data_IF_017626737513
#
_entry.id   IF_017626737513
#
_cell.length_a   1.000
_cell.length_b   1.000
_cell.length_c   1.000
_cell.angle_alpha   90.00
_cell.angle_beta   90.00
_cell.angle_gamma   90.00
#
_symmetry.space_group_name_H-M   'P 1'
#
loop_
_entity.id
_entity.type
_entity.pdbx_description
1 polymer ?
#
# COMPACT_ATOMS: atom_id res chain seq x y z
N UNK A 1 -18.49 56.33 47.05
CA UNK A 1 -17.82 56.42 45.35
C UNK A 1 -17.59 55.12 45.18
N UNK A 2 -17.59 54.81 43.94
CA UNK A 2 -16.86 53.57 43.00
C UNK A 2 -17.18 52.45 43.86
N UNK A 3 -17.71 50.90 42.80
CA UNK A 3 -18.07 50.24 41.83
C UNK A 3 -16.72 49.82 41.26
N UNK A 4 -16.62 48.85 41.07
CA UNK A 4 -15.95 47.50 40.07
C UNK A 4 -16.64 46.97 39.74
N UNK A 5 -17.11 46.79 38.59
CA UNK A 5 -18.12 45.30 37.68
C UNK A 5 -17.37 44.30 37.72
N UNK A 6 -17.77 43.29 37.49
CA UNK A 6 -17.61 41.43 36.44
C UNK A 6 -17.46 41.78 35.49
N UNK A 7 -16.85 41.15 34.49
CA UNK A 7 -16.26 40.71 32.88
C UNK A 7 -16.89 39.22 32.78
N UNK A 8 -17.69 39.76 31.80
CA UNK A 8 -18.48 38.30 31.34
C UNK A 8 -18.09 37.49 30.88
N UNK A 9 -18.63 35.59 30.25
CA UNK A 9 -18.27 35.06 29.63
C UNK A 9 -19.17 35.16 28.22
N UNK A 10 -18.06 34.49 27.41
CA UNK A 10 -18.80 34.55 25.92
C UNK A 10 -18.93 33.24 25.31
N UNK A 11 -20.61 32.92 25.15
CA UNK A 11 -21.36 31.68 24.40
C UNK A 11 -21.54 32.46 23.14
N UNK A 12 -21.15 32.23 21.92
CA UNK A 12 -21.40 31.66 20.55
C UNK A 12 -22.56 31.12 19.76
N UNK A 13 -23.44 32.45 19.24
CA UNK A 13 -24.67 31.79 18.87
C UNK A 13 -24.53 31.50 17.66
N UNK A 14 -25.19 30.33 17.20
CA UNK A 14 -25.56 29.60 15.78
C UNK A 14 -27.15 30.21 15.81
N UNK A 15 -26.84 30.81 14.30
CA UNK A 15 -28.19 30.75 14.06
C UNK A 15 -28.39 30.06 12.53
N UNK A 16 -29.87 29.43 12.88
CA UNK A 16 -30.41 28.79 11.99
C UNK A 16 -31.09 29.74 10.42
N UNK A 17 -31.22 29.03 9.60
CA UNK A 17 -32.34 28.86 8.86
C UNK A 17 -32.74 28.34 8.24
N UNK A 18 -34.73 28.15 8.39
CA UNK A 18 -35.26 27.60 7.63
C UNK A 18 -35.84 28.26 6.62
N UNK A 19 -36.11 27.66 5.32
CA UNK A 19 -36.78 28.29 4.56
C UNK A 19 -37.49 27.06 3.50
N UNK A 20 -39.15 27.11 4.05
CA UNK A 20 -39.88 26.62 3.35
C UNK A 20 -40.83 27.27 2.41
N UNK A 21 -40.79 26.46 1.06
CA UNK A 21 -42.16 27.21 0.34
C UNK A 21 -43.01 26.11 -0.40
N UNK A 22 -44.09 26.63 -0.22
CA UNK A 22 -45.28 26.07 -0.70
C UNK A 22 -45.49 24.73 -2.18
N UNK A 23 -46.75 24.06 -1.88
CA UNK A 23 -47.02 23.18 -2.91
C UNK A 23 -47.71 23.64 -4.24
N UNK A 24 -48.22 23.43 -5.02
CA UNK A 24 -49.36 22.90 -6.06
C UNK A 24 -49.46 21.64 -6.45
N UNK A 25 -50.63 21.13 -6.29
CA UNK A 25 -51.35 20.26 -6.98
C UNK A 25 -52.30 20.61 -7.63
N UNK A 26 -53.02 20.07 -8.46
CA UNK A 26 -54.12 19.67 -9.36
C UNK A 26 -54.59 18.94 -10.90
N UNK A 27 -55.10 18.04 -11.00
CA UNK A 27 -55.36 17.85 -12.51
C UNK A 27 -55.17 16.67 -13.02
N UNK A 28 -55.96 15.40 -12.40
CA UNK A 28 -56.98 14.66 -12.76
C UNK A 28 -57.60 14.62 -14.11
N UNK A 29 -57.48 13.41 -14.71
CA UNK A 29 -58.57 12.63 -15.79
C UNK A 29 -57.77 11.54 -16.09
N UNK A 30 -58.57 10.10 -16.08
CA UNK A 30 -58.68 8.78 -16.02
C UNK A 30 -59.16 8.90 -17.96
N UNK A 31 -58.57 7.57 -18.66
CA UNK A 31 -59.03 7.09 -19.78
C UNK A 31 -59.02 5.53 -19.54
N UNK A 32 -59.99 5.06 -19.70
CA UNK A 32 -59.25 3.60 -19.75
C UNK A 32 -59.33 2.84 -21.45
N UNK A 33 -58.42 2.26 -21.69
CA UNK A 33 -58.25 1.71 -23.41
C UNK A 33 -57.79 0.24 -23.29
N UNK A 34 -58.26 -0.66 -22.73
CA UNK A 34 -57.89 -2.18 -23.47
C UNK A 34 -57.30 -2.86 -24.24
N UNK A 35 -55.86 -3.04 -24.50
CA UNK A 35 -55.73 -4.18 -26.06
C UNK A 35 -54.51 -4.81 -25.36
N UNK A 36 -54.85 -6.09 -25.36
CA UNK A 36 -54.32 -7.65 -25.42
C UNK A 36 -52.33 -7.02 -26.12
N UNK A 37 -51.79 -7.80 -25.69
CA UNK A 37 -50.61 -9.01 -25.69
C UNK A 37 -49.51 -8.86 -27.22
N UNK A 38 -48.61 -8.61 -26.84
CA UNK A 38 -47.20 -9.52 -27.53
C UNK A 38 -45.72 -9.05 -27.09
N UNK A 39 -45.03 -9.80 -26.30
CA UNK A 39 -43.69 -10.22 -26.31
C UNK A 39 -43.02 -11.02 -27.13
N UNK A 40 -42.14 -11.32 -27.59
CA UNK A 40 -40.67 -10.81 -27.14
C UNK A 40 -39.86 -10.47 -28.07
N UNK A 41 -38.95 -9.29 -28.11
CA UNK A 41 -37.44 -9.52 -29.01
C UNK A 41 -36.37 -8.88 -27.85
N UNK A 42 -35.74 -10.22 -27.36
CA UNK A 42 -34.58 -9.59 -26.51
C UNK A 42 -33.23 -9.43 -27.69
N UNK A 43 -33.01 -8.25 -27.11
CA UNK A 43 -32.14 -7.74 -27.68
C UNK A 43 -30.70 -8.73 -26.81
N UNK A 44 -29.44 -8.74 -28.24
CA UNK A 44 -28.47 -9.93 -27.94
C UNK A 44 -27.51 -8.73 -26.89
N UNK A 45 -27.38 -9.52 -25.43
CA UNK A 45 -26.82 -8.98 -24.48
C UNK A 45 -25.18 -9.31 -25.06
N UNK A 46 -24.66 -7.71 -25.26
CA UNK A 46 -23.29 -7.67 -25.67
C UNK A 46 -22.91 -8.26 -25.00
N UNK A 47 -21.96 -9.52 -24.39
CA UNK A 47 -20.62 -10.35 -23.66
C UNK A 47 -20.25 -8.98 -22.52
N UNK A 48 -21.06 -9.58 -21.71
CA UNK A 48 -20.08 -8.64 -20.54
C UNK A 48 -18.51 -9.54 -20.85
N UNK A 49 -17.34 -8.92 -20.38
CA UNK A 49 -16.11 -9.84 -20.95
C UNK A 49 -15.84 -10.96 -19.70
N UNK A 50 -16.36 -12.43 -19.81
CA UNK A 50 -15.78 -13.45 -18.99
C UNK A 50 -14.55 -12.70 -18.21
N UNK A 51 -14.87 -12.45 -16.72
CA UNK A 51 -13.71 -12.83 -16.15
C UNK A 51 -13.72 -14.33 -15.85
N UNK A 52 -12.26 -14.52 -16.71
CA UNK A 52 -12.31 -16.28 -16.37
C UNK A 52 -11.44 -15.99 -14.92
N UNK A 53 -12.50 -16.88 -13.56
CA UNK A 53 -12.24 -17.34 -12.70
C UNK A 53 -11.00 -18.23 -12.69
N UNK A 54 -9.65 -17.37 -12.47
CA UNK A 54 -8.59 -17.93 -12.68
C UNK A 54 -8.67 -19.40 -12.13
N UNK A 55 -8.42 -20.42 -12.71
CA UNK A 55 -8.82 -21.80 -12.00
C UNK A 55 -7.15 -22.16 -11.16
N UNK A 56 -7.26 -21.76 -10.04
CA UNK A 56 -6.49 -22.14 -9.30
C UNK A 56 -5.58 -23.36 -9.27
N UNK A 57 -5.96 -24.64 -9.69
CA UNK A 57 -6.58 -25.57 -9.25
C UNK A 57 -6.90 -26.18 -8.14
N UNK A 58 -6.71 -27.62 -7.80
CA UNK A 58 -7.08 -27.93 -6.75
C UNK A 58 -5.89 -27.53 -4.87
N UNK A 59 -6.83 -27.25 -4.04
CA UNK A 59 -5.61 -26.72 -2.67
C UNK A 59 -5.22 -28.07 -2.59
N UNK A 60 -3.99 -28.22 -1.46
CA UNK A 60 -3.46 -29.32 -1.01
C UNK A 60 -4.12 -29.64 0.46
N UNK A 61 -4.85 -29.14 0.75
CA UNK A 61 -5.15 -29.78 2.03
C UNK A 61 -7.26 -29.71 1.87
N UNK A 62 -7.61 -30.59 2.57
CA UNK A 62 -9.12 -30.56 1.94
C UNK A 62 -9.81 -29.97 3.37
N UNK A 63 -8.97 -29.24 4.30
CA UNK A 63 -9.47 -28.16 5.20
C UNK A 63 -8.78 -27.18 5.03
N UNK A 64 -9.30 -25.80 5.43
CA UNK A 64 -8.82 -24.23 5.51
C UNK A 64 -7.61 -24.59 6.66
N UNK A 65 -6.59 -23.67 6.05
CA UNK A 65 -5.59 -23.48 6.99
C UNK A 65 -5.45 -21.77 7.62
N UNK A 66 -5.37 -21.68 9.21
CA UNK A 66 -5.26 -20.44 9.40
C UNK A 66 -3.88 -20.32 10.51
N UNK A 67 -3.80 -18.73 9.88
CA UNK A 67 -1.99 -18.10 10.91
C UNK A 67 -3.14 -17.77 11.87
N UNK A 68 -2.70 -18.48 13.23
CA UNK A 68 -2.86 -18.37 14.15
C UNK A 68 -1.87 -17.91 15.04
N UNK A 69 -2.28 -16.96 16.10
CA UNK A 69 -0.95 -15.96 16.78
C UNK A 69 -1.55 -15.06 17.92
N UNK A 70 -0.94 -14.54 18.56
CA UNK A 70 -0.95 -13.27 19.54
C UNK A 70 -1.33 -12.38 19.37
N UNK A 71 -1.46 -11.93 17.91
CA UNK A 71 -2.64 -11.23 17.29
C UNK A 71 -3.97 -11.38 16.91
N UNK A 72 -3.95 -12.71 17.26
CA UNK A 72 -5.86 -12.97 17.23
C UNK A 72 -6.24 -14.21 18.37
N UNK A 73 -5.06 -13.71 19.17
CA UNK A 73 -5.96 -15.08 20.49
C UNK A 73 -6.00 -16.51 20.09
N UNK A 74 -4.88 -16.62 18.87
CA UNK A 74 -5.00 -18.06 18.12
C UNK A 74 -6.25 -18.46 17.80
N UNK A 75 -7.28 -17.60 17.69
CA UNK A 75 -8.64 -17.61 16.62
C UNK A 75 -8.36 -18.46 15.65
N UNK A 76 -9.31 -19.34 15.14
CA UNK A 76 -9.37 -19.47 13.61
C UNK A 76 -10.23 -18.62 12.79
N UNK A 77 -9.67 -17.68 12.88
CA UNK A 77 -10.68 -16.39 12.10
C UNK A 77 -9.72 -15.64 10.50
N UNK A 78 -8.45 -16.00 10.58
CA UNK A 78 -7.66 -15.38 9.82
C UNK A 78 -7.02 -17.20 9.01
N UNK A 79 -7.59 -17.15 8.12
CA UNK A 79 -7.66 -17.99 7.16
C UNK A 79 -6.98 -17.54 6.20
N UNK A 80 -5.67 -18.61 5.60
CA UNK A 80 -4.33 -18.72 4.29
C UNK A 80 -5.35 -18.70 3.35
N UNK A 81 -5.82 -17.66 2.65
CA UNK A 81 -6.51 -18.02 1.41
C UNK A 81 -5.27 -18.33 0.34
N UNK A 82 -5.72 -20.06 -0.52
CA UNK A 82 -5.08 -20.55 -1.04
C UNK A 82 -4.86 -19.48 -2.30
N UNK A 83 -3.85 -19.31 -3.32
CA UNK A 83 -3.35 -18.53 -4.49
C UNK A 83 -2.96 -19.41 -5.83
N UNK A 84 -2.98 -20.77 -5.69
CA UNK A 84 -2.62 -21.38 -6.65
C UNK A 84 -0.90 -22.24 -6.48
N UNK A 85 -1.07 -22.92 -7.31
CA UNK A 85 0.48 -23.27 -7.45
C UNK A 85 0.86 -24.07 -6.15
N UNK A 86 -0.28 -24.55 -5.74
CA UNK A 86 -0.11 -25.22 -3.93
C UNK A 86 0.77 -23.87 -2.65
N UNK A 87 -0.04 -22.75 -2.96
CA UNK A 87 0.62 -21.84 -2.15
C UNK A 87 -0.82 -21.26 -1.40
N UNK A 88 -0.63 -20.79 -0.22
CA UNK A 88 -1.39 -19.95 0.78
C UNK A 88 -0.92 -18.60 1.34
N UNK A 89 -1.96 -17.73 1.35
CA UNK A 89 -1.51 -16.61 1.83
C UNK A 89 -2.31 -15.94 2.82
N UNK A 90 -1.70 -15.32 3.99
CA UNK A 90 -2.33 -14.18 4.65
C UNK A 90 -1.81 -13.13 5.37
N UNK A 91 -1.84 -12.42 5.13
CA UNK A 91 -1.57 -10.76 5.50
C UNK A 91 -2.18 -10.24 7.15
N UNK A 92 -1.30 -9.97 7.82
CA UNK A 92 -1.59 -9.41 9.20
C UNK A 92 -1.22 -8.39 10.08
N UNK A 93 -1.79 -7.21 10.41
CA UNK A 93 -0.59 -6.07 10.57
C UNK A 93 -0.27 -6.47 11.75
N UNK A 94 1.24 -6.32 12.24
CA UNK A 94 2.01 -6.46 13.29
C UNK A 94 2.50 -5.07 14.01
N UNK A 95 2.04 -4.84 15.29
CA UNK A 95 3.23 -3.92 15.95
C UNK A 95 4.42 -4.22 15.93
N UNK A 96 5.77 -3.26 15.98
CA UNK A 96 7.12 -3.59 17.16
C UNK A 96 7.18 -4.94 18.22
N UNK A 97 7.25 -5.76 18.10
CA UNK A 97 7.64 -6.83 19.25
C UNK A 97 8.23 -8.53 19.10
N UNK A 98 7.48 -9.26 19.68
CA UNK A 98 7.83 -10.64 19.57
C UNK A 98 6.05 -11.37 19.09
N UNK A 99 6.25 -12.09 18.36
CA UNK A 99 4.86 -12.64 17.74
C UNK A 99 4.61 -14.12 18.29
N UNK A 100 4.34 -14.42 18.62
CA UNK A 100 3.55 -16.30 18.77
C UNK A 100 2.89 -16.92 17.81
N UNK A 101 2.57 -17.42 16.67
CA UNK A 101 1.76 -17.98 16.21
C UNK A 101 2.71 -19.55 15.61
N UNK A 102 0.82 -20.54 15.30
CA UNK A 102 1.15 -21.04 14.23
C UNK A 102 0.25 -21.11 12.90
N UNK A 103 0.77 -22.35 12.18
CA UNK A 103 -0.42 -22.80 10.96
C UNK A 103 -1.25 -23.77 11.50
N UNK A 104 -2.34 -23.82 11.32
CA UNK A 104 -3.14 -24.80 12.06
C UNK A 104 -4.76 -24.81 11.26
N UNK A 105 -5.68 -25.73 11.12
CA UNK A 105 -6.80 -25.71 10.72
C UNK A 105 -7.53 -25.39 12.09
N UNK A 106 -8.42 -25.73 12.07
CA UNK A 106 -9.37 -24.98 13.19
C UNK A 106 -9.33 -26.06 14.58
N UNK A 107 -9.36 -27.36 13.85
CA UNK A 107 -9.02 -28.61 15.11
C UNK A 107 -8.03 -28.57 15.39
N UNK A 108 -6.72 -28.03 15.71
CA UNK A 108 -5.37 -28.22 15.36
C UNK A 108 -5.42 -29.56 15.00
N UNK A 109 -5.76 -30.53 13.61
CA UNK A 109 -5.65 -31.59 13.43
C UNK A 109 -4.09 -32.08 13.21
N UNK A 110 -3.94 -33.37 13.56
CA UNK A 110 -2.20 -33.56 13.35
C UNK A 110 -1.40 -33.40 11.76
N UNK A 111 -2.20 -33.77 11.46
CA UNK A 111 -1.50 -33.38 9.94
C UNK A 111 -1.46 -31.73 8.96
N UNK A 112 -2.39 -31.13 10.19
CA UNK A 112 -2.86 -29.76 9.31
C UNK A 112 -1.91 -28.35 10.87
N UNK A 113 -1.31 -28.87 11.51
CA UNK A 113 -0.85 -28.36 12.68
C UNK A 113 0.29 -28.03 12.73
N UNK A 114 1.09 -26.85 11.77
CA UNK A 114 2.68 -26.89 11.57
C UNK A 114 3.04 -26.14 12.31
N UNK A 115 4.74 -26.36 12.56
CA UNK A 115 5.69 -25.25 13.47
C UNK A 115 7.06 -25.62 12.82
N UNK A 116 7.80 -24.53 12.79
CA UNK A 116 9.12 -24.97 12.94
C UNK A 116 10.19 -26.06 14.03
N UNK A 117 9.61 -25.87 14.95
CA UNK A 117 9.70 -27.28 15.90
C UNK A 117 8.99 -27.95 16.37
N UNK A 118 8.69 -28.81 16.73
CA UNK A 118 7.82 -30.22 17.32
C UNK A 118 7.82 -30.03 18.90
N UNK A 119 8.76 -29.40 19.72
CA UNK A 119 8.87 -29.67 21.52
C UNK A 119 9.01 -28.23 21.75
N UNK A 120 9.11 -27.16 21.11
CA UNK A 120 9.15 -25.76 22.03
C UNK A 120 9.50 -24.72 21.12
N UNK A 121 9.35 -23.84 21.82
CA UNK A 121 8.91 -22.94 20.81
C UNK A 121 10.38 -22.12 20.04
N UNK A 122 10.55 -21.95 19.01
CA UNK A 122 11.53 -21.59 17.92
C UNK A 122 10.85 -20.34 17.01
N UNK A 123 12.13 -19.64 16.37
CA UNK A 123 12.07 -18.27 15.74
C UNK A 123 11.93 -18.57 14.43
N UNK A 124 11.14 -17.58 13.89
CA UNK A 124 11.03 -18.13 12.24
C UNK A 124 12.23 -16.70 11.40
N UNK A 125 12.79 -16.48 11.13
CA UNK A 125 13.47 -15.07 10.48
C UNK A 125 12.58 -14.46 9.65
N UNK A 126 12.40 -13.41 9.75
CA UNK A 126 11.85 -12.76 8.45
C UNK A 126 12.65 -12.72 7.38
N UNK A 127 12.32 -12.65 5.97
CA UNK A 127 12.41 -12.61 4.40
C UNK A 127 13.39 -14.42 4.15
N UNK A 128 13.52 -14.97 5.10
CA UNK A 128 14.34 -16.30 4.84
C UNK A 128 12.64 -17.41 4.81
N UNK A 129 13.15 -18.38 3.95
CA UNK A 129 12.11 -19.47 3.82
C UNK A 129 12.30 -20.20 5.19
N UNK A 130 11.69 -20.89 5.82
CA UNK A 130 11.87 -22.10 6.47
C UNK A 130 11.12 -22.99 6.61
N UNK A 131 11.44 -24.70 6.25
CA UNK A 131 10.44 -25.50 6.52
C UNK A 131 9.81 -26.05 7.62
N UNK A 132 8.81 -26.41 7.70
CA UNK A 132 8.06 -26.69 8.52
C UNK A 132 8.00 -28.62 8.82
N UNK A 133 7.64 -28.41 9.91
CA UNK A 133 6.73 -29.89 10.24
C UNK A 133 5.07 -30.22 11.26
N UNK A 134 5.04 -30.82 11.07
CA UNK A 134 3.87 -31.62 11.87
C UNK A 134 3.90 -31.51 13.37
N UNK A 135 3.34 -30.93 13.73
CA UNK A 135 3.58 -30.52 15.28
C UNK A 135 2.43 -30.00 15.95
N UNK A 136 1.86 -30.96 16.32
CA UNK A 136 0.21 -30.74 17.03
C UNK A 136 0.85 -30.60 18.27
N UNK A 137 0.01 -30.10 19.63
CA UNK A 137 0.41 -29.69 20.87
C UNK A 137 0.65 -28.39 21.31
N UNK A 138 1.18 -28.10 22.28
CA UNK A 138 1.42 -26.49 22.97
C UNK A 138 2.50 -27.16 23.32
N UNK A 139 3.44 -25.29 23.38
CA UNK A 139 4.55 -25.06 24.45
C UNK A 139 5.81 -25.09 22.96
N UNK A 140 5.22 -25.34 21.25
CA UNK A 140 5.98 -25.71 20.20
C UNK A 140 5.79 -24.73 19.12
N UNK A 141 5.53 -23.15 19.71
CA UNK A 141 4.71 -22.60 18.66
C UNK A 141 6.18 -21.90 18.14
N UNK A 142 5.79 -20.96 16.76
CA UNK A 142 6.95 -20.45 16.05
C UNK A 142 6.48 -18.92 17.14
N UNK A 143 7.93 -18.34 16.72
CA UNK A 143 7.98 -17.04 17.24
C UNK A 143 8.78 -16.02 16.36
N UNK A 144 7.93 -15.12 15.61
CA UNK A 144 7.78 -13.97 15.09
C UNK A 144 9.07 -12.91 15.90
N UNK A 145 9.82 -11.90 15.14
CA UNK A 145 10.64 -10.54 16.02
C UNK A 145 10.08 -9.80 14.83
N UNK A 146 8.75 -8.52 15.31
CA UNK A 146 8.95 -7.68 13.94
C UNK A 146 9.53 -6.74 14.66
N UNK A 147 10.56 -6.35 13.70
CA UNK A 147 11.27 -5.18 14.12
C UNK A 147 11.01 -3.46 13.52
N UNK A 148 9.40 -3.68 12.98
CA UNK A 148 9.29 -2.33 12.19
C UNK A 148 7.38 -2.68 12.31
N UNK A 149 6.78 -1.85 12.42
CA UNK A 149 4.70 -2.20 13.01
C UNK A 149 5.06 -2.02 11.21
N UNK A 150 4.11 -3.39 10.99
CA UNK A 150 3.49 -2.92 9.25
C UNK A 150 2.78 -4.11 9.18
N UNK A 151 2.28 -4.45 7.77
CA UNK A 151 1.78 -5.24 7.49
C UNK A 151 2.85 -6.46 7.24
N UNK A 152 2.81 -7.59 7.55
CA UNK A 152 3.55 -8.57 7.52
C UNK A 152 2.39 -9.62 6.28
N UNK A 153 3.31 -10.28 5.48
CA UNK A 153 2.64 -11.41 5.06
C UNK A 153 3.12 -12.43 4.96
N UNK A 154 2.67 -13.80 5.33
CA UNK A 154 2.53 -15.20 5.47
C UNK A 154 2.60 -15.63 4.50
N UNK A 155 3.34 -16.58 3.77
CA UNK A 155 3.04 -17.24 2.67
C UNK A 155 3.53 -18.65 2.80
N UNK A 156 2.82 -19.83 2.70
CA UNK A 156 2.72 -21.08 2.73
C UNK A 156 3.07 -21.85 1.95
N UNK A 157 4.15 -22.47 0.95
CA UNK A 157 4.48 -22.98 0.16
C UNK A 157 3.88 -25.03 0.48
N UNK A 158 3.08 -25.60 0.35
CA UNK A 158 2.34 -26.65 0.30
C UNK A 158 3.02 -27.67 -0.58
N UNK A 159 3.80 -27.37 -1.45
CA UNK A 159 4.34 -28.44 -2.62
C UNK A 159 4.44 -29.75 -1.61
N UNK A 160 5.34 -29.94 -1.10
CA UNK A 160 4.90 -30.99 -0.09
C UNK A 160 4.14 -30.75 1.33
N UNK A 161 3.40 -31.42 1.32
CA UNK A 161 2.06 -31.52 2.24
C UNK A 161 2.78 -32.01 3.73
N UNK A 162 3.76 -32.67 3.64
CA UNK A 162 4.47 -33.13 5.12
C UNK A 162 5.62 -32.07 5.61
N UNK A 163 6.18 -31.15 4.90
CA UNK A 163 7.66 -30.05 4.92
C UNK A 163 7.20 -28.94 4.49
N UNK A 164 5.87 -28.38 4.57
CA UNK A 164 5.39 -27.26 3.83
C UNK A 164 6.54 -26.24 4.00
N UNK A 165 6.77 -24.96 3.50
CA UNK A 165 7.56 -23.94 3.25
C UNK A 165 7.07 -22.86 3.78
N UNK A 166 7.75 -22.11 4.42
CA UNK A 166 7.00 -20.98 5.35
C UNK A 166 7.94 -19.58 5.04
N UNK A 167 7.26 -18.88 4.12
CA UNK A 167 8.16 -17.49 4.29
C UNK A 167 7.10 -16.06 4.57
N UNK A 168 7.77 -15.49 5.87
CA UNK A 168 7.56 -14.27 6.45
C UNK A 168 8.00 -13.30 5.59
N UNK A 169 7.29 -12.14 5.53
CA UNK A 169 7.58 -10.58 5.16
C UNK A 169 7.15 -9.67 5.60
N UNK A 170 7.48 -8.96 5.78
CA UNK A 170 6.97 -7.00 5.75
C UNK A 170 6.08 -6.71 4.55
N UNK A 171 5.38 -6.46 4.41
CA UNK A 171 4.87 -6.18 3.08
C UNK A 171 4.69 -4.37 3.20
N UNK A 172 5.96 -4.03 2.45
CA UNK A 172 6.20 -2.67 2.42
C UNK A 172 5.58 -1.83 1.24
N UNK A 173 4.06 -1.17 1.79
CA UNK A 173 3.30 -0.29 0.74
C UNK A 173 4.51 0.75 0.69
N UNK A 174 4.53 1.33 -0.83
CA UNK A 174 4.81 2.44 -1.40
C UNK A 174 4.12 4.01 -1.02
N UNK A 175 5.09 4.32 -0.24
CA UNK A 175 4.79 5.50 0.18
C UNK A 175 3.32 6.56 -0.48
N UNK A 176 3.57 6.60 -1.53
CA UNK A 176 2.55 7.34 -2.89
C UNK A 176 1.98 6.24 -3.26
N UNK A 177 0.93 6.66 -3.26
CA UNK A 177 -0.40 5.58 -4.45
C UNK A 177 -0.11 5.97 -5.62
N UNK A 178 0.12 6.86 -6.24
CA UNK A 178 0.40 6.97 -7.49
C UNK A 178 1.65 6.67 -7.95
N UNK A 179 2.34 6.01 -9.47
CA UNK A 179 4.11 6.48 -10.15
C UNK A 179 4.61 7.70 -9.77
N UNK A 180 5.58 7.65 -9.11
CA UNK A 180 6.68 9.04 -8.85
C UNK A 180 7.27 8.82 -9.93
N UNK A 181 7.44 9.56 -10.98
CA UNK A 181 8.29 10.44 -11.97
C UNK A 181 9.21 11.36 -11.86
N UNK A 182 10.47 11.41 -11.79
CA UNK A 182 10.75 12.70 -12.89
C UNK A 182 10.19 13.22 -14.05
N UNK A 183 9.99 14.17 -14.31
CA UNK A 183 9.28 14.99 -14.94
C UNK A 183 10.10 16.51 -15.46
N UNK A 184 10.84 16.05 -16.97
CA UNK A 184 11.59 17.86 -16.73
C UNK A 184 12.02 17.02 -17.99
N UNK A 185 13.27 18.86 -18.62
CA UNK A 185 13.73 18.55 -20.15
C UNK A 185 15.30 17.76 -19.76
N UNK A 186 15.68 16.46 -20.20
CA UNK A 186 16.83 15.80 -20.08
C UNK A 186 17.06 15.25 -21.11
N UNK A 187 18.52 16.00 -22.18
CA UNK A 187 19.07 15.67 -23.12
C UNK A 187 17.93 16.35 -24.32
N UNK A 188 17.62 17.54 -23.73
CA UNK A 188 16.06 18.59 -24.76
C UNK A 188 15.46 17.81 -24.93
N UNK A 189 14.72 16.65 -24.80
CA UNK A 189 13.20 16.14 -24.87
C UNK A 189 12.55 16.28 -23.12
N UNK A 190 11.40 16.48 -23.56
CA UNK A 190 10.38 15.82 -22.47
C UNK A 190 10.17 14.63 -22.57
N UNK A 191 10.71 14.35 -21.10
CA UNK A 191 10.66 13.21 -20.72
C UNK A 191 9.61 13.00 -19.02
N UNK A 192 9.27 11.73 -19.07
CA UNK A 192 8.55 11.62 -17.53
C UNK A 192 9.37 10.07 -17.69
N UNK A 193 10.32 10.32 -16.75
CA UNK A 193 11.32 8.90 -16.09
C UNK A 193 10.29 8.42 -14.82
N UNK A 194 10.25 6.93 -15.03
CA UNK A 194 9.32 6.19 -13.52
C UNK A 194 10.69 6.30 -12.23
N UNK A 195 10.02 6.78 -11.16
CA UNK A 195 10.62 6.32 -10.02
C UNK A 195 10.01 5.15 -9.53
N UNK A 196 11.25 4.00 -9.91
CA UNK A 196 11.09 2.75 -9.32
C UNK A 196 10.74 2.16 -7.45
N UNK A 197 10.04 2.03 -7.19
CA UNK A 197 9.84 2.14 -5.73
C UNK A 197 10.75 0.65 -5.79
N UNK A 198 11.55 0.80 -4.62
CA UNK A 198 12.66 -0.37 -4.25
C UNK A 198 12.49 -0.63 -2.81
N UNK A 199 11.64 -0.38 -1.81
CA UNK A 199 11.38 -1.05 -1.00
C UNK A 199 12.10 0.17 0.10
N UNK A 200 11.50 0.11 1.43
CA UNK A 200 11.80 1.20 2.56
C UNK A 200 11.37 2.39 2.18
N UNK A 201 10.96 2.79 1.79
CA UNK A 201 10.33 4.21 1.02
C UNK A 201 11.44 4.92 0.30
N UNK A 202 11.79 3.94 -0.04
CA UNK A 202 12.82 4.43 -1.19
C UNK A 202 12.29 4.40 -2.65
N UNK A 203 12.50 5.72 -3.24
CA UNK A 203 12.31 5.28 -4.59
C UNK A 203 12.98 5.68 -5.67
N UNK A 204 13.68 4.76 -6.95
CA UNK A 204 14.62 5.70 -7.44
C UNK A 204 15.04 5.77 -9.11
N UNK A 205 15.53 5.89 -10.23
CA UNK A 205 15.80 5.86 -11.34
C UNK A 205 17.53 5.97 -11.34
N UNK A 206 17.98 5.61 -13.05
CA UNK A 206 19.03 6.07 -13.27
C UNK A 206 19.06 6.44 -14.94
N UNK A 207 19.61 7.77 -14.87
CA UNK A 207 19.65 8.29 -16.04
C UNK A 207 20.73 8.69 -16.41
N UNK A 208 21.20 8.54 -17.93
CA UNK A 208 22.00 9.29 -19.01
C UNK A 208 21.74 10.72 -19.08
N UNK A 209 22.85 11.67 -18.13
CA UNK A 209 22.82 12.76 -18.92
C UNK A 209 23.84 13.95 -19.25
N UNK A 210 23.70 14.54 -19.79
CA UNK A 210 24.78 15.19 -20.33
C UNK A 210 25.05 16.20 -19.16
N UNK A 211 26.42 16.96 -19.63
CA UNK A 211 26.62 18.33 -18.59
C UNK A 211 26.04 19.46 -19.50
N UNK A 212 25.59 20.52 -18.67
CA UNK A 212 24.51 21.36 -18.50
C UNK A 212 23.59 21.59 -17.05
N UNK A 213 22.55 22.33 -17.41
CA UNK A 213 21.63 22.66 -16.26
C UNK A 213 20.40 21.82 -16.47
N UNK A 214 20.14 20.80 -15.81
CA UNK A 214 18.70 20.13 -16.12
C UNK A 214 17.50 20.27 -15.11
N UNK A 215 16.52 21.13 -15.94
CA UNK A 215 15.09 21.52 -14.75
C UNK A 215 14.67 19.95 -15.39
N UNK A 216 13.74 19.76 -14.01
CA UNK A 216 12.68 18.84 -13.43
C UNK A 216 11.91 19.21 -12.20
N UNK A 217 10.26 17.71 -11.99
CA UNK A 217 9.73 17.97 -11.14
C UNK A 217 9.69 16.72 -10.66
N UNK A 218 9.84 16.22 -8.94
CA UNK A 218 9.72 14.62 -8.84
C UNK A 218 7.80 15.11 -8.70
N UNK A 219 7.13 14.30 -9.17
CA UNK A 219 5.62 14.63 -9.38
C UNK A 219 4.92 12.68 -9.71
N UNK A 220 3.77 12.90 -9.59
CA UNK A 220 3.17 11.86 -10.52
C UNK A 220 2.41 12.33 -11.78
N UNK A 221 1.67 11.89 -12.64
CA UNK A 221 1.28 12.21 -13.62
C UNK A 221 0.13 13.39 -13.41
N UNK A 222 -0.32 13.07 -12.46
CA UNK A 222 -1.51 13.89 -12.20
C UNK A 222 -1.74 15.45 -11.70
N UNK A 223 0.22 15.53 -11.02
CA UNK A 223 0.68 16.70 -10.35
C UNK A 223 -0.43 16.61 -9.04
N UNK A 224 -0.44 15.63 -8.35
CA UNK A 224 -1.56 15.44 -7.14
C UNK A 224 -0.58 16.30 -6.21
N UNK A 225 -1.01 17.13 -5.33
CA UNK A 225 -1.05 18.36 -4.41
C UNK A 225 0.15 16.76 -3.02
N UNK A 226 -0.62 15.82 -2.98
CA UNK A 226 0.71 14.82 -2.43
C UNK A 226 1.54 14.29 -2.75
N UNK A 227 1.44 14.53 -4.01
CA UNK A 227 2.54 13.54 -5.08
C UNK A 227 3.58 14.49 -5.88
N UNK A 228 3.36 16.12 -5.29
CA UNK A 228 4.18 16.99 -6.35
C UNK A 228 4.87 17.43 -5.26
N UNK A 229 6.29 17.95 -6.08
CA UNK A 229 7.45 18.22 -4.88
C UNK A 229 7.97 19.20 -5.56
N UNK A 230 8.87 20.26 -4.47
CA UNK A 230 9.77 21.33 -4.97
C UNK A 230 10.70 21.42 -4.00
N UNK A 231 11.69 22.05 -3.87
CA UNK A 231 13.06 22.25 -2.81
C UNK A 231 12.37 23.62 -2.08
N UNK A 232 12.78 22.76 -0.93
CA UNK A 232 12.80 23.48 0.03
C UNK A 232 13.56 24.72 0.27
N UNK A 233 12.15 26.45 0.17
CA UNK A 233 13.25 27.48 0.04
C UNK A 233 14.06 27.88 0.99
N UNK A 234 14.07 27.03 2.23
CA UNK A 234 15.28 27.12 3.70
C UNK A 234 15.91 26.09 3.47
N UNK A 235 16.18 25.22 2.18
CA UNK A 235 17.22 24.48 2.34
C UNK A 235 18.49 24.90 1.14
N UNK A 236 19.40 23.70 1.35
CA UNK A 236 20.16 23.52 0.38
C UNK A 236 19.94 23.15 -1.01
N UNK A 237 20.66 24.00 -1.95
CA UNK A 237 20.48 23.76 -3.37
C UNK A 237 20.99 22.55 -3.67
N UNK A 238 20.13 21.56 -4.73
CA UNK A 238 20.33 20.20 -5.10
C UNK A 238 21.75 20.36 -5.97
N UNK A 239 22.57 19.21 -5.86
CA UNK A 239 23.99 19.05 -5.71
C UNK A 239 24.04 17.62 -6.32
N UNK A 240 25.25 16.98 -7.03
CA UNK A 240 25.60 15.81 -7.01
C UNK A 240 26.48 15.81 -5.88
N UNK A 241 25.98 14.23 -5.33
CA UNK A 241 26.33 14.03 -3.94
C UNK A 241 25.76 14.70 -2.52
N UNK A 242 24.73 15.63 -3.18
CA UNK A 242 23.74 15.92 -1.79
C UNK A 242 22.41 15.62 -1.79
N UNK A 243 22.13 15.48 -0.43
CA UNK A 243 20.72 15.11 -0.49
C UNK A 243 20.02 16.59 0.43
N UNK A 244 19.19 15.86 -0.46
CA UNK A 244 18.06 17.56 0.26
C UNK A 244 16.79 17.52 0.62
N UNK A 245 16.45 18.41 1.11
CA UNK A 245 14.74 18.21 1.35
C UNK A 245 13.75 18.82 0.42
N UNK A 246 12.78 18.07 0.05
CA UNK A 246 11.29 18.36 -0.83
C UNK A 246 10.41 18.64 0.08
N UNK A 247 9.81 19.94 -0.47
CA UNK A 247 8.39 19.93 0.49
C UNK A 247 7.07 20.27 -0.60
N UNK A 248 5.80 19.18 -0.35
CA UNK A 248 4.89 19.67 -1.18
C UNK A 248 4.59 20.73 -1.87
N UNK A 249 4.47 20.74 -3.13
CA UNK A 249 4.55 22.17 -3.99
C UNK A 249 3.08 21.77 -4.66
N UNK A 250 3.53 22.54 -6.06
CA UNK A 250 2.24 22.80 -6.80
C UNK A 250 3.03 22.47 -8.43
N UNK A 251 1.96 22.64 -9.36
CA UNK A 251 2.48 22.17 -10.81
C UNK A 251 2.84 23.51 -11.23
N UNK A 252 2.17 24.47 -10.68
CA UNK A 252 2.77 26.21 -11.07
C UNK A 252 4.07 26.84 -10.24
N UNK A 253 4.58 25.94 -9.62
CA UNK A 253 5.60 26.61 -8.85
C UNK A 253 7.34 26.18 -9.77
N UNK A 254 8.34 26.72 -9.56
CA UNK A 254 9.71 26.68 -9.98
C UNK A 254 9.77 24.89 -10.31
N UNK A 255 10.66 24.57 -11.01
CA UNK A 255 11.30 23.32 -11.28
C UNK A 255 12.45 23.07 -10.24
N UNK A 256 13.03 21.81 -9.83
CA UNK A 256 13.98 21.68 -9.38
C UNK A 256 15.19 22.10 -10.46
N UNK A 257 16.15 22.46 -10.46
CA UNK A 257 17.55 22.72 -10.86
C UNK A 257 18.50 22.20 -10.48
N UNK A 258 19.35 21.06 -11.55
CA UNK A 258 20.59 19.99 -11.13
C UNK A 258 21.42 20.82 -12.16
N UNK A 259 22.85 21.27 -11.73
CA UNK A 259 23.60 21.60 -13.13
C UNK A 259 24.88 20.41 -12.61
N UNK A 260 25.03 19.79 -13.96
CA UNK A 260 26.36 18.60 -13.93
C UNK A 260 27.17 18.83 -14.51
N UNK A 261 28.63 18.67 -13.79
CA UNK A 261 29.79 19.41 -14.50
C UNK A 261 30.25 18.50 -15.73
N UNK A 262 29.60 17.62 -15.67
CA UNK A 262 30.37 15.96 -17.03
C UNK A 262 29.02 15.60 -17.63
N UNK A 263 29.28 15.01 -18.33
CA UNK A 263 28.17 13.80 -19.03
C UNK A 263 28.57 12.76 -18.07
N UNK A 264 27.07 12.14 -17.91
CA UNK A 264 27.32 10.77 -16.97
C UNK A 264 26.15 9.79 -16.48
N UNK A 265 26.00 9.06 -16.08
CA UNK A 265 25.22 8.26 -15.21
C UNK A 265 24.76 8.93 -13.92
N UNK A 266 23.56 9.27 -13.99
CA UNK A 266 23.36 9.55 -12.63
C UNK A 266 21.81 9.21 -11.87
N UNK A 267 22.11 8.82 -10.42
CA UNK A 267 20.73 8.24 -9.58
C UNK A 267 20.33 8.95 -8.90
N UNK A 268 19.13 9.01 -9.36
CA UNK A 268 17.73 9.89 -8.56
C UNK A 268 17.34 8.94 -7.48
N UNK A 269 17.31 9.17 -6.38
CA UNK A 269 16.70 8.98 -5.05
C UNK A 269 15.89 9.34 -4.29
N UNK A 270 14.46 9.49 -4.15
CA UNK A 270 13.51 9.82 -3.17
C UNK A 270 13.25 8.82 -2.22
N UNK A 271 13.56 9.72 -1.50
CA UNK A 271 13.73 8.65 -0.05
C UNK A 271 12.38 9.10 0.94
N UNK A 272 11.03 8.52 1.51
CA UNK A 272 10.45 8.76 2.57
C UNK A 272 10.62 8.37 3.93
N UNK A 273 11.12 8.79 4.93
CA UNK A 273 11.69 8.08 6.53
C UNK A 273 10.37 8.24 6.87
N UNK A 274 9.90 9.02 7.40
CA UNK A 274 8.91 9.70 8.36
C UNK A 274 7.13 10.35 7.48
N UNK A 275 7.79 11.11 6.81
CA UNK A 275 6.13 12.04 6.26
C UNK A 275 6.48 12.16 4.79
N UNK A 276 5.43 11.59 4.17
CA UNK A 276 5.41 11.71 2.63
C UNK A 276 5.66 12.95 1.91
N UNK A 277 4.48 13.78 2.91
CA UNK A 277 4.92 15.45 2.62
C UNK A 277 6.07 16.08 2.15
N UNK A 278 7.59 15.53 2.86
CA UNK A 278 8.67 15.70 3.10
C UNK A 278 9.46 14.86 2.56
N UNK A 279 9.49 14.25 1.77
CA UNK A 279 10.78 13.72 0.97
C UNK A 279 12.01 13.93 1.15
N UNK A 280 13.13 13.23 0.77
CA UNK A 280 14.68 13.59 0.82
C UNK A 280 15.26 13.17 -0.95
N UNK A 281 15.34 14.08 -1.31
CA UNK A 281 16.13 13.55 -2.56
C UNK A 281 17.60 13.68 -2.39
N UNK A 282 18.56 12.90 -3.36
CA UNK A 282 19.64 12.61 -2.74
C UNK A 282 20.23 12.38 -4.61
N UNK A 283 20.92 12.84 -5.21
CA UNK A 283 21.20 12.82 -6.17
C UNK A 283 22.85 11.99 -6.63
N UNK A 284 23.57 11.11 -6.92
CA UNK A 284 24.72 10.77 -6.97
C UNK A 284 24.82 10.25 -7.71
N UNK A 285 26.65 10.56 -8.67
CA UNK A 285 26.67 9.46 -9.70
C UNK A 285 27.07 8.09 -9.86
N UNK A 286 26.56 7.84 -10.63
CA UNK A 286 26.03 6.09 -10.48
C UNK A 286 27.61 5.48 -11.44
N UNK A 287 28.46 4.39 -10.50
CA UNK A 287 29.15 4.02 -11.24
C UNK A 287 28.91 3.00 -12.00
N UNK A 288 29.40 3.11 -12.97
CA UNK A 288 29.08 2.20 -14.43
C UNK A 288 29.57 0.66 -14.06
N UNK A 289 28.07 -0.40 -14.06
CA UNK A 289 28.21 -1.35 -13.55
C UNK A 289 29.19 -2.08 -14.89
#
# INVERSE_FOLDING_TARGET
MHRVTPTHTLRAAWRGRLFAVCALLVGCALLVGCASAAGPEARPDAGAPNMVDADLGSAPFAVPLYLRGSFNDFAADLEMRYVGNNRYVADVALSVGQHEFKVADAGFSDETTFSLAGDRVAEVPEGAPVALQAAPGVGNNMLLAAERTGLYRFELSATDRSAPVLLVSLREIAPYRNPMLLRGTFGGLARDVPLGFEGEGRYATTEALEAGTHAFKVTDLGFSDDATFVLDPEGDALRVGTTVLLIAGTRGEPDLELTLEQAGSYRFELQVVVNPATPLLTVTAAIPR
#
